data_IF_528734138726
#
_entry.id   IF_528734138726
#
_cell.length_a   1.000
_cell.length_b   1.000
_cell.length_c   1.000
_cell.angle_alpha   90.00
_cell.angle_beta   90.00
_cell.angle_gamma   90.00
#
_symmetry.space_group_name_H-M   'P 1'
#
loop_
_entity.id
_entity.type
_entity.pdbx_description
1 polymer ?
#
# COMPACT_ATOMS: atom_id res chain seq x y z
N UNK A 1 23.30 31.56 -27.31
CA UNK A 1 21.77 31.10 -28.29
C UNK A 1 22.00 29.37 -27.53
N UNK A 2 22.94 28.68 -28.65
CA UNK A 2 23.16 26.89 -28.66
C UNK A 2 22.84 26.88 -26.77
N UNK A 3 23.47 27.06 -25.73
CA UNK A 3 23.77 26.54 -24.81
C UNK A 3 22.13 27.12 -23.98
N UNK A 4 21.44 28.18 -24.43
CA UNK A 4 20.12 28.33 -23.96
C UNK A 4 19.49 27.48 -23.97
N UNK A 5 19.24 27.02 -25.75
CA UNK A 5 18.17 25.56 -25.75
C UNK A 5 18.28 24.63 -25.89
N UNK A 6 19.53 24.47 -25.37
CA UNK A 6 20.40 23.06 -24.66
C UNK A 6 19.68 22.82 -23.26
N UNK A 7 19.66 24.30 -22.30
CA UNK A 7 19.50 24.49 -20.92
C UNK A 7 18.27 23.96 -20.62
N UNK A 8 16.95 24.90 -21.61
CA UNK A 8 15.60 24.82 -21.61
C UNK A 8 14.95 23.59 -21.54
N UNK A 9 15.65 23.00 -23.20
CA UNK A 9 15.45 21.33 -23.29
C UNK A 9 15.52 20.49 -21.98
N UNK A 10 16.57 20.78 -21.24
CA UNK A 10 17.02 20.07 -20.00
C UNK A 10 15.85 20.32 -18.90
N UNK A 11 15.32 21.80 -18.78
CA UNK A 11 14.51 21.73 -17.65
C UNK A 11 13.52 21.16 -18.22
N UNK A 12 12.69 21.24 -19.28
CA UNK A 12 11.51 20.53 -20.19
C UNK A 12 11.28 18.87 -19.88
N UNK A 13 12.71 18.05 -19.65
CA UNK A 13 12.96 17.21 -19.54
C UNK A 13 12.53 16.19 -17.91
N UNK A 14 13.34 17.22 -17.43
CA UNK A 14 12.80 17.58 -15.76
C UNK A 14 11.49 17.87 -15.35
N UNK A 15 10.82 18.73 -15.71
CA UNK A 15 9.59 19.39 -15.68
C UNK A 15 8.71 17.71 -15.84
N UNK A 16 8.95 16.79 -17.09
CA UNK A 16 8.35 15.82 -17.14
C UNK A 16 8.34 14.49 -16.54
N UNK A 17 9.47 14.56 -15.99
CA UNK A 17 10.35 13.23 -14.86
C UNK A 17 9.31 13.88 -13.41
N UNK A 18 9.28 15.12 -13.31
CA UNK A 18 8.68 15.31 -11.75
C UNK A 18 7.42 15.30 -11.94
N UNK A 19 6.48 15.32 -12.87
CA UNK A 19 5.13 15.05 -13.47
C UNK A 19 5.39 13.78 -13.32
N UNK A 20 5.94 13.03 -13.89
CA UNK A 20 5.65 11.36 -13.63
C UNK A 20 6.20 11.07 -12.53
N UNK A 21 6.71 11.22 -11.69
CA UNK A 21 6.87 10.68 -10.42
C UNK A 21 6.31 11.29 -9.40
N UNK A 22 5.39 11.97 -9.49
CA UNK A 22 4.24 12.60 -8.55
C UNK A 22 3.11 11.74 -8.86
N UNK A 23 2.88 11.58 -10.16
CA UNK A 23 1.73 10.60 -10.20
C UNK A 23 1.94 8.95 -10.16
N UNK A 24 3.14 8.78 -9.85
CA UNK A 24 3.46 7.57 -9.37
C UNK A 24 3.36 7.66 -7.77
N UNK A 25 4.07 8.79 -7.28
CA UNK A 25 3.79 8.79 -5.65
C UNK A 25 2.23 8.84 -5.49
N UNK A 26 1.22 9.48 -6.27
CA UNK A 26 -0.05 9.44 -5.93
C UNK A 26 -0.78 8.07 -5.86
N UNK A 27 -0.29 7.29 -7.12
CA UNK A 27 -0.61 5.40 -7.35
C UNK A 27 -0.30 4.56 -5.68
N UNK A 28 0.89 5.13 -5.75
CA UNK A 28 1.31 4.46 -4.36
C UNK A 28 0.86 4.48 -2.95
N UNK A 29 0.53 6.17 -3.07
CA UNK A 29 -0.03 6.41 -1.79
C UNK A 29 -1.83 5.68 -1.41
N UNK A 30 -2.63 5.62 -3.18
CA UNK A 30 -3.57 4.98 -3.08
C UNK A 30 -3.62 3.54 -2.60
N UNK A 31 -2.78 3.16 -3.05
CA UNK A 31 -2.61 1.68 -2.84
C UNK A 31 -1.93 1.22 -1.38
N UNK A 32 -1.49 2.35 -0.81
CA UNK A 32 -1.48 2.06 0.69
C UNK A 32 -2.43 2.16 1.40
N UNK A 33 -3.23 3.00 1.04
CA UNK A 33 -4.39 3.15 1.28
C UNK A 33 -5.68 2.09 1.80
N UNK A 34 -5.76 1.11 0.23
CA UNK A 34 -6.38 0.12 0.18
C UNK A 34 -6.01 -0.88 0.79
N UNK A 35 -4.52 -0.74 1.21
CA UNK A 35 -3.90 -1.89 2.26
C UNK A 35 -3.84 -1.98 3.61
N UNK A 36 -4.17 -0.57 3.88
CA UNK A 36 -4.51 0.04 5.23
C UNK A 36 -5.70 -0.55 6.01
N UNK A 37 -6.59 -0.41 4.62
CA UNK A 37 -8.31 -0.86 4.71
C UNK A 37 -8.34 -2.23 4.92
N UNK A 38 -7.62 -2.60 3.89
CA UNK A 38 -7.76 -4.60 4.16
C UNK A 38 -6.86 -4.83 5.73
N UNK A 39 -6.34 -4.22 5.93
CA UNK A 39 -5.78 -4.29 7.39
C UNK A 39 -6.95 -4.41 8.24
N UNK A 40 -7.40 -3.67 8.27
CA UNK A 40 -8.85 -3.17 9.36
C UNK A 40 -9.68 -4.01 9.22
N UNK A 41 -10.21 -4.57 7.84
CA UNK A 41 -11.07 -5.60 7.46
C UNK A 41 -10.79 -6.82 7.88
N UNK A 42 -9.20 -7.92 8.39
CA UNK A 42 -8.68 -8.78 8.49
C UNK A 42 -8.16 -8.51 10.04
N UNK A 43 -8.80 -7.34 10.69
CA UNK A 43 -8.44 -7.45 12.31
C UNK A 43 -10.50 -7.31 12.33
N UNK A 44 -10.70 -6.91 11.64
CA UNK A 44 -12.78 -6.94 12.53
C UNK A 44 -13.08 -8.44 12.45
N UNK A 45 -12.73 -9.32 10.70
CA UNK A 45 -12.68 -10.48 10.74
C UNK A 45 -11.85 -11.56 11.67
N UNK A 46 -11.00 -10.88 12.11
CA UNK A 46 -10.22 -11.69 13.62
C UNK A 46 -10.98 -11.65 14.47
N UNK A 47 -11.42 -10.29 15.18
CA UNK A 47 -12.29 -10.13 16.30
C UNK A 47 -14.13 -10.92 16.31
N UNK A 48 -14.47 -10.88 15.02
CA UNK A 48 -15.90 -11.75 14.94
C UNK A 48 -15.26 -13.18 15.07
N UNK A 49 -14.52 -13.85 14.46
CA UNK A 49 -14.08 -15.32 14.55
C UNK A 49 -13.51 -15.68 15.76
N UNK A 50 -12.83 -14.64 16.45
CA UNK A 50 -12.99 -14.86 17.55
C UNK A 50 -14.16 -14.96 18.79
N UNK A 51 -14.72 -14.48 18.85
CA UNK A 51 -16.18 -14.24 19.32
C UNK A 51 -17.70 -14.95 19.18
N UNK A 52 -17.06 -15.42 18.02
CA UNK A 52 -18.53 -16.29 16.97
C UNK A 52 -18.29 -17.54 17.22
N UNK A 53 -16.79 -18.31 17.02
CA UNK A 53 -16.28 -19.24 16.57
C UNK A 53 -15.11 -20.16 17.41
N UNK A 54 -15.04 -19.73 18.78
CA UNK A 54 -14.15 -19.80 20.04
C UNK A 54 -13.14 -20.89 19.19
N UNK A 55 -13.83 -22.27 18.99
CA UNK A 55 -13.08 -23.76 18.26
C UNK A 55 -12.57 -23.33 17.54
N UNK A 56 -12.24 -22.18 16.34
CA UNK A 56 -12.06 -21.90 15.21
C UNK A 56 -9.77 -22.21 15.58
N UNK A 57 -9.81 -21.46 16.61
CA UNK A 57 -8.34 -21.14 16.90
C UNK A 57 -8.05 -22.88 16.99
N UNK A 58 -8.75 -23.96 17.83
CA UNK A 58 -7.85 -24.89 17.52
C UNK A 58 -8.11 -25.69 16.80
N UNK A 59 -8.84 -25.56 15.68
CA UNK A 59 -9.68 -26.18 14.80
C UNK A 59 -8.20 -26.04 13.22
N UNK A 60 -8.04 -24.42 13.40
CA UNK A 60 -7.38 -24.05 12.38
C UNK A 60 -5.88 -23.31 12.92
N UNK A 61 -4.92 -23.85 13.30
CA UNK A 61 -4.02 -23.04 14.41
C UNK A 61 -3.06 -22.26 13.25
N UNK A 62 -3.24 -22.54 12.35
CA UNK A 62 -2.10 -22.18 10.99
C UNK A 62 -3.01 -20.77 10.39
N UNK A 63 -3.92 -21.29 10.38
CA UNK A 63 -4.89 -20.00 9.68
C UNK A 63 -4.31 -18.95 10.94
N UNK A 64 -5.01 -19.13 12.10
CA UNK A 64 -4.34 -18.40 13.41
C UNK A 64 -2.93 -17.81 13.00
N UNK A 65 -1.98 -18.68 12.98
CA UNK A 65 -0.79 -18.26 13.43
C UNK A 65 -0.64 -16.99 12.03
N UNK A 66 -1.04 -17.47 10.65
CA UNK A 66 -1.00 -16.71 9.74
C UNK A 66 -1.57 -15.44 9.33
N UNK A 67 -2.94 -15.24 10.47
CA UNK A 67 -3.64 -14.14 10.79
C UNK A 67 -3.36 -13.29 11.80
N UNK A 68 -3.39 -13.94 12.98
CA UNK A 68 -3.17 -13.50 14.24
C UNK A 68 -1.30 -13.14 14.73
N UNK A 69 -0.57 -14.00 14.23
CA UNK A 69 1.24 -13.38 13.96
C UNK A 69 1.14 -11.44 14.42
N UNK A 70 1.11 -11.00 15.51
CA UNK A 70 1.36 -9.96 15.84
C UNK A 70 3.12 -9.43 14.79
N UNK A 71 2.39 -8.97 13.85
CA UNK A 71 3.35 -8.44 13.09
C UNK A 71 3.71 -6.75 13.72
#
# INVERSE_FOLDING_TARGET
MKKEIILREKIHLLEQEIETLTEKLDSINAAIKELEDLKKDIKGLKVFMGGSHPDFKSKFPEIMQKVFKKS
#
